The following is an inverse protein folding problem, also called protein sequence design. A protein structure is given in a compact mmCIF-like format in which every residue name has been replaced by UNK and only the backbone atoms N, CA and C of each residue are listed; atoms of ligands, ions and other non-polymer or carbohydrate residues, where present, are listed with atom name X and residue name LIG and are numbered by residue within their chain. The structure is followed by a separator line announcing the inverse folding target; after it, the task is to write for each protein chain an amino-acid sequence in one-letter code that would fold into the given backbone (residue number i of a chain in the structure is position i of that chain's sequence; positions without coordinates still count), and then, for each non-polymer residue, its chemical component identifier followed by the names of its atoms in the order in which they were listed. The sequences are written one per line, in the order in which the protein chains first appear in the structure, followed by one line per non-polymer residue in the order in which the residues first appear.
data_IF_358585302768
#
_entry.id   IF_358585302768
#
_cell.length_a   1.000
_cell.length_b   1.000
_cell.length_c   1.000
_cell.angle_alpha   90.00
_cell.angle_beta   90.00
_cell.angle_gamma   90.00
#
_symmetry.space_group_name_H-M   'P 1'
#
loop_
_entity.id
_entity.type
_entity.pdbx_description
1 polymer ?
#
# COMPACT_ATOMS: atom_id res chain seq x y z
N UNK A 1 42.97 -34.34 -31.46
CA UNK A 1 42.91 -35.15 -30.57
C UNK A 1 41.78 -35.07 -29.28
N UNK A 2 41.16 -36.01 -29.47
CA UNK A 2 39.91 -35.79 -29.07
C UNK A 2 39.83 -36.37 -27.30
N UNK A 3 39.41 -35.61 -25.85
CA UNK A 3 39.15 -36.60 -24.98
C UNK A 3 37.54 -36.68 -24.31
N UNK A 4 37.10 -37.65 -23.89
CA UNK A 4 35.68 -37.60 -24.16
C UNK A 4 34.73 -37.01 -23.32
N UNK A 5 33.00 -36.81 -23.29
CA UNK A 5 32.18 -36.63 -22.46
C UNK A 5 31.77 -37.41 -21.43
N UNK A 6 31.76 -37.16 -20.57
CA UNK A 6 31.39 -38.26 -19.68
C UNK A 6 30.05 -37.90 -19.12
N UNK A 7 28.87 -38.89 -19.50
CA UNK A 7 27.68 -39.12 -19.27
C UNK A 7 27.17 -39.68 -18.13
N UNK A 8 26.55 -38.45 -17.57
CA UNK A 8 25.96 -38.64 -15.72
C UNK A 8 24.82 -39.78 -16.42
N UNK A 9 24.72 -40.25 -15.65
CA UNK A 9 23.61 -41.65 -15.73
C UNK A 9 22.50 -41.00 -14.60
N UNK A 10 21.11 -40.96 -15.01
CA UNK A 10 19.95 -41.02 -14.32
C UNK A 10 20.06 -42.03 -13.13
N UNK A 11 20.02 -41.55 -11.76
CA UNK A 11 19.52 -42.37 -10.67
C UNK A 11 18.15 -42.21 -10.45
N UNK A 12 17.71 -44.08 -10.45
CA UNK A 12 16.42 -44.61 -10.30
C UNK A 12 16.22 -45.07 -8.67
N UNK A 13 15.11 -43.41 -8.43
CA UNK A 13 13.93 -43.83 -6.92
C UNK A 13 13.60 -45.24 -7.09
N UNK A 14 14.06 -46.44 -6.32
CA UNK A 14 12.60 -46.96 -5.72
C UNK A 14 11.92 -46.83 -5.09
N UNK A 15 10.62 -47.14 -5.52
CA UNK A 15 9.60 -47.22 -4.83
C UNK A 15 9.82 -48.31 -3.67
N UNK A 16 9.35 -48.39 -2.49
CA UNK A 16 9.12 -49.66 -1.56
C UNK A 16 7.69 -50.25 -2.02
N UNK A 17 7.36 -51.56 -2.46
CA UNK A 17 5.73 -51.71 -1.60
C UNK A 17 5.46 -52.46 -0.64
N UNK A 18 4.41 -52.15 -0.69
CA UNK A 18 3.03 -52.83 0.19
C UNK A 18 2.34 -52.63 1.41
N UNK A 19 1.79 -52.12 1.42
CA UNK A 19 -0.10 -52.80 1.99
C UNK A 19 -1.24 -52.44 1.77
N UNK A 20 -1.61 -53.65 1.16
CA UNK A 20 -3.15 -53.47 0.29
C UNK A 20 -4.42 -53.85 1.87
N UNK A 21 -5.66 -52.88 1.15
CA UNK A 21 -6.73 -53.57 1.52
C UNK A 21 -7.10 -52.58 2.91
N UNK A 22 -8.30 -51.90 2.37
CA UNK A 22 -8.97 -51.16 3.10
C UNK A 22 -10.51 -51.88 2.40
N UNK A 23 -10.45 -52.75 2.87
CA UNK A 23 -12.18 -53.81 2.57
C UNK A 23 -13.42 -52.59 2.78
N UNK A 24 -14.16 -52.15 2.11
CA UNK A 24 -15.55 -51.42 1.89
C UNK A 24 -16.43 -52.62 3.14
N UNK A 25 -17.01 -51.70 4.46
CA UNK A 25 -17.90 -52.00 4.87
C UNK A 25 -18.40 -50.66 5.71
N UNK A 26 -20.14 -50.64 5.57
CA UNK A 26 -20.87 -49.16 5.71
C UNK A 26 -20.80 -48.45 7.05
N UNK A 27 -20.78 -47.26 7.28
CA UNK A 27 -21.04 -46.60 8.48
C UNK A 27 -22.90 -47.12 9.11
N UNK A 28 -23.43 -47.96 9.64
CA UNK A 28 -24.40 -47.86 9.96
C UNK A 28 -24.95 -46.36 11.09
N UNK A 29 -25.80 -45.42 10.38
CA UNK A 29 -26.07 -44.75 11.46
C UNK A 29 -27.16 -45.24 12.30
N UNK A 30 -26.84 -45.24 14.27
CA UNK A 30 -27.08 -45.20 14.83
C UNK A 30 -27.50 -44.12 15.68
N UNK A 31 -28.79 -43.59 15.85
CA UNK A 31 -29.33 -42.69 16.69
C UNK A 31 -29.56 -42.47 17.91
N UNK A 32 -28.91 -42.26 18.26
CA UNK A 32 -28.41 -41.98 20.17
C UNK A 32 -28.60 -40.58 19.92
N UNK A 33 -29.37 -39.59 20.47
CA UNK A 33 -29.66 -38.32 21.19
C UNK A 33 -29.00 -38.30 22.51
N UNK A 34 -28.01 -37.59 22.15
CA UNK A 34 -26.84 -36.95 23.84
C UNK A 34 -26.87 -35.45 22.98
N UNK A 35 -27.41 -34.48 24.53
CA UNK A 35 -27.30 -33.63 24.15
C UNK A 35 -25.57 -32.70 23.92
N UNK A 36 -25.64 -32.13 23.51
CA UNK A 36 -24.91 -30.58 22.95
C UNK A 36 -24.56 -30.04 24.37
N UNK A 37 -23.20 -30.39 25.28
CA UNK A 37 -22.80 -30.11 26.48
C UNK A 37 -22.15 -28.55 25.73
N UNK A 38 -23.07 -27.75 26.36
CA UNK A 38 -22.11 -26.23 26.20
C UNK A 38 -20.97 -26.07 26.75
N UNK A 39 -20.04 -25.48 26.27
CA UNK A 39 -18.81 -25.14 26.65
C UNK A 39 -19.31 -24.22 28.00
N UNK A 40 -18.12 -24.44 29.03
CA UNK A 40 -18.41 -23.03 30.47
C UNK A 40 -18.41 -22.44 30.10
N UNK A 41 -19.33 -21.45 30.94
CA UNK A 41 -19.45 -19.86 30.74
C UNK A 41 -18.26 -19.39 31.57
N UNK A 42 -17.48 -19.06 30.80
CA UNK A 42 -16.33 -17.98 31.93
C UNK A 42 -16.96 -16.98 32.86
N UNK A 43 -17.43 -17.25 34.15
CA UNK A 43 -17.81 -16.29 35.28
C UNK A 43 -16.86 -15.55 35.73
N UNK A 44 -17.12 -14.36 34.95
CA UNK A 44 -16.22 -13.25 35.33
C UNK A 44 -16.95 -12.46 37.05
N UNK A 45 -15.38 -12.53 38.08
CA UNK A 45 -15.42 -12.27 38.53
C UNK A 45 -16.09 -11.19 39.24
N UNK A 46 -17.15 -10.74 39.44
CA UNK A 46 -17.88 -9.47 39.97
C UNK A 46 -18.04 -8.57 41.16
N UNK A 47 -16.73 -8.63 42.26
CA UNK A 47 -16.43 -8.19 42.74
C UNK A 47 -15.05 -7.17 42.77
N UNK A 48 -14.98 -6.79 41.74
CA UNK A 48 -13.75 -5.68 41.57
C UNK A 48 -14.81 -4.60 40.88
N UNK A 49 -14.97 -3.29 41.85
CA UNK A 49 -15.43 -1.67 41.25
C UNK A 49 -14.71 -1.67 40.50
N UNK A 50 -14.87 -1.59 38.50
CA UNK A 50 -13.86 -1.56 37.39
C UNK A 50 -13.71 0.36 37.67
N UNK A 51 -12.34 0.12 37.63
CA UNK A 51 -11.80 1.45 37.25
C UNK A 51 -12.17 1.29 35.36
N UNK A 52 -13.34 2.19 35.26
CA UNK A 52 -14.04 2.03 33.29
C UNK A 52 -13.25 2.16 32.91
N UNK A 53 -13.06 0.73 32.10
CA UNK A 53 -12.06 0.96 30.75
C UNK A 53 -11.76 2.22 30.44
N UNK A 54 -10.36 2.77 30.30
CA UNK A 54 -10.44 4.24 29.85
C UNK A 54 -10.71 4.96 28.41
N UNK A 55 -11.10 2.99 27.24
CA UNK A 55 -11.32 3.20 26.41
C UNK A 55 -12.24 2.89 25.96
N UNK A 56 -13.68 2.61 27.04
CA UNK A 56 -14.68 2.16 26.99
C UNK A 56 -15.54 3.00 25.70
N UNK A 57 -15.38 4.19 25.64
CA UNK A 57 -15.97 5.17 24.40
C UNK A 57 -15.26 4.73 23.27
N UNK A 58 -14.70 3.97 23.09
CA UNK A 58 -14.59 3.39 21.38
C UNK A 58 -15.01 2.09 21.26
N UNK A 59 -15.61 1.78 22.24
CA UNK A 59 -16.74 0.31 22.22
C UNK A 59 -18.01 1.13 22.09
N UNK A 60 -18.26 1.65 22.37
CA UNK A 60 -19.42 2.54 22.60
C UNK A 60 -19.55 3.38 20.50
N UNK A 61 -18.72 3.82 20.73
CA UNK A 61 -18.48 4.32 18.86
C UNK A 61 -18.61 3.23 18.05
N UNK A 62 -18.14 2.02 18.29
CA UNK A 62 -18.48 1.11 17.68
C UNK A 62 -19.44 0.50 17.94
N UNK A 63 -20.43 0.72 18.99
CA UNK A 63 -21.51 -0.09 18.76
C UNK A 63 -22.78 0.77 17.95
N UNK A 64 -22.57 1.78 17.92
CA UNK A 64 -23.27 2.82 17.10
C UNK A 64 -22.83 3.16 16.11
N UNK A 65 -21.31 2.72 15.40
CA UNK A 65 -20.82 2.78 14.36
C UNK A 65 -21.77 1.23 13.84
N UNK A 66 -21.80 0.01 14.07
CA UNK A 66 -22.53 -1.30 13.95
C UNK A 66 -23.94 -1.20 13.71
N UNK A 67 -24.72 0.20 14.74
CA UNK A 67 -26.28 0.13 14.65
C UNK A 67 -26.73 0.97 13.62
N UNK A 68 -25.67 2.16 13.03
CA UNK A 68 -25.76 2.68 11.65
C UNK A 68 -25.57 1.74 10.44
N UNK A 69 -24.93 1.43 10.84
CA UNK A 69 -24.71 0.19 9.55
C UNK A 69 -25.64 -0.95 8.87
N UNK A 70 -26.11 -1.26 10.04
CA UNK A 70 -27.14 -2.12 9.95
C UNK A 70 -28.71 -1.69 10.06
N UNK A 71 -28.70 -0.18 10.29
CA UNK A 71 -30.03 0.40 10.09
C UNK A 71 -29.80 0.71 8.58
N UNK A 72 -28.58 1.33 8.11
CA UNK A 72 -28.88 1.27 6.66
C UNK A 72 -28.91 0.60 5.91
N UNK A 73 -28.19 -0.84 6.34
CA UNK A 73 -28.03 -2.21 5.54
C UNK A 73 -28.05 -3.45 6.11
N UNK A 74 -29.07 -4.50 6.57
CA UNK A 74 -29.58 -5.56 7.23
C UNK A 74 -28.71 -6.34 7.66
N UNK A 75 -27.96 -6.70 5.52
CA UNK A 75 -27.39 -7.51 5.70
C UNK A 75 -25.98 -7.59 5.39
N UNK A 76 -25.53 -6.16 5.92
CA UNK A 76 -24.32 -5.48 5.61
C UNK A 76 -22.83 -6.52 6.26
N UNK A 77 -22.64 -7.13 7.09
CA UNK A 77 -22.01 -7.97 8.09
C UNK A 77 -22.05 -9.35 7.47
N UNK A 78 -22.85 -10.06 6.97
CA UNK A 78 -23.34 -10.86 6.88
C UNK A 78 -22.61 -10.88 5.37
N UNK A 79 -23.13 -9.95 4.54
CA UNK A 79 -22.06 -10.19 3.13
C UNK A 79 -20.81 -9.07 2.93
N UNK A 80 -20.39 -8.62 3.79
CA UNK A 80 -18.97 -7.96 4.49
C UNK A 80 -18.04 -9.82 5.03
N UNK A 81 -18.64 -10.96 5.37
CA UNK A 81 -18.27 -11.72 6.21
C UNK A 81 -17.80 -12.90 4.76
N UNK A 82 -18.66 -12.59 3.71
CA UNK A 82 -18.77 -13.26 2.68
C UNK A 82 -17.40 -12.95 1.72
N UNK A 83 -17.45 -11.86 1.86
CA UNK A 83 -16.35 -11.27 0.52
C UNK A 83 -14.59 -11.41 1.25
N UNK A 84 -13.44 -11.92 0.53
CA UNK A 84 -12.58 -12.33 0.56
C UNK A 84 -11.67 -12.17 -0.77
N UNK A 85 -12.44 -11.77 -1.83
CA UNK A 85 -11.71 -11.27 -3.22
C UNK A 85 -11.23 -10.58 -3.37
N UNK A 86 -10.45 -9.87 -2.84
CA UNK A 86 -9.38 -8.34 -3.58
C UNK A 86 -9.17 -8.63 -4.51
N UNK A 87 -9.31 -7.52 -5.56
CA UNK A 87 -8.52 -7.77 -6.67
C UNK A 87 -7.43 -6.37 -6.99
N UNK A 88 -7.54 -5.84 -5.60
CA UNK A 88 -7.00 -4.98 -5.33
C UNK A 88 -5.98 -4.85 -4.46
N UNK A 89 -4.33 -4.98 -4.81
CA UNK A 89 -3.48 -4.29 -3.24
C UNK A 89 -3.47 -2.88 -3.05
N UNK A 90 -3.37 -2.77 -2.47
CA UNK A 90 -2.89 -0.95 -1.81
C UNK A 90 -1.67 -0.83 -0.63
N UNK A 91 -0.34 -0.42 -1.24
CA UNK A 91 0.85 -0.16 -0.36
C UNK A 91 0.77 1.42 -0.59
N UNK A 92 0.52 1.63 0.80
CA UNK A 92 0.26 3.06 1.10
C UNK A 92 1.12 3.70 2.37
N UNK A 93 1.03 4.81 2.76
CA UNK A 93 2.05 5.30 4.07
C UNK A 93 1.16 5.21 5.02
N UNK A 94 1.29 4.52 6.49
CA UNK A 94 1.17 4.76 7.64
C UNK A 94 0.50 5.77 8.09
N UNK A 95 0.34 7.19 7.17
CA UNK A 95 -0.44 8.07 7.66
C UNK A 95 -1.65 7.83 7.37
N UNK A 96 -2.65 8.29 8.64
CA UNK A 96 -3.71 7.46 8.94
C UNK A 96 -4.72 8.62 8.19
N UNK A 97 -4.37 9.42 7.49
CA UNK A 97 -5.64 10.29 7.47
C UNK A 97 -7.03 10.15 6.45
N UNK A 98 -6.74 9.22 5.61
CA UNK A 98 -7.95 8.29 4.94
C UNK A 98 -7.67 7.27 4.68
N UNK A 99 -8.57 5.95 4.43
CA UNK A 99 -8.46 5.03 4.91
C UNK A 99 -8.28 4.57 2.85
N UNK A 100 -7.77 3.76 2.37
CA UNK A 100 -7.59 3.35 1.01
C UNK A 100 -9.26 3.22 0.27
N UNK A 101 -10.14 2.62 1.05
CA UNK A 101 -11.62 2.06 0.58
C UNK A 101 -11.80 3.83 0.15
N UNK A 102 -12.11 4.07 1.08
CA UNK A 102 -12.85 5.31 0.86
C UNK A 102 -12.10 6.21 -0.03
N UNK A 103 -10.71 6.71 -0.36
CA UNK A 103 -10.63 7.31 -1.38
C UNK A 103 -10.64 6.68 -2.60
N UNK A 104 -10.55 5.58 -3.31
CA UNK A 104 -11.61 5.32 -4.04
C UNK A 104 -12.64 4.56 -4.18
N UNK A 105 -13.71 4.62 -3.29
CA UNK A 105 -14.90 4.64 -3.32
C UNK A 105 -15.49 3.26 -3.58
N UNK A 106 -14.63 2.16 -2.77
CA UNK A 106 -14.83 0.90 -2.77
C UNK A 106 -15.45 -0.01 -1.39
N UNK A 107 -15.99 -1.22 -1.50
CA UNK A 107 -16.72 -1.23 -0.02
C UNK A 107 -15.54 -1.99 0.84
N UNK A 108 -15.37 -2.18 1.94
CA UNK A 108 -14.34 -2.75 2.93
C UNK A 108 -14.50 -4.48 2.38
N UNK A 109 -13.57 -5.20 2.11
CA UNK A 109 -12.82 -6.49 1.19
C UNK A 109 -12.13 -6.73 0.14
N UNK A 110 -12.80 -5.11 -0.78
CA UNK A 110 -12.40 -4.63 -2.12
C UNK A 110 -10.79 -4.82 -2.52
N UNK A 111 -10.44 -4.02 -1.28
CA UNK A 111 -8.71 -3.84 -1.16
C UNK A 111 -7.99 -4.59 -0.39
N UNK A 112 -6.71 -5.49 -0.78
CA UNK A 112 -6.10 -5.45 0.47
C UNK A 112 -4.43 -4.84 0.96
N UNK A 113 -4.44 -4.62 1.93
CA UNK A 113 -4.02 -3.23 2.59
C UNK A 113 -2.67 -3.27 2.66
N UNK A 114 -1.64 -2.61 2.66
CA UNK A 114 -0.17 -3.13 3.38
C UNK A 114 0.22 -1.43 4.12
N UNK A 115 0.49 -0.62 4.90
CA UNK A 115 1.08 0.22 5.59
C UNK A 115 2.08 0.13 5.93
N UNK A 116 3.26 1.63 5.52
CA UNK A 116 4.50 1.61 6.23
C UNK A 116 4.98 2.98 6.48
N UNK A 117 5.40 3.14 6.97
CA UNK A 117 6.16 5.11 7.09
C UNK A 117 6.96 5.39 5.23
N UNK A 118 6.20 6.19 4.91
CA UNK A 118 6.47 7.04 3.46
C UNK A 118 6.54 5.38 2.22
N UNK A 119 5.34 5.23 2.42
CA UNK A 119 4.88 3.62 1.75
C UNK A 119 6.31 3.01 0.66
N UNK A 120 7.33 3.07 1.48
CA UNK A 120 8.38 2.04 1.03
C UNK A 120 7.93 0.95 0.92
N UNK A 121 8.91 -0.47 -0.54
CA UNK A 121 9.04 -1.21 -0.55
C UNK A 121 10.81 -1.94 -0.72
N UNK A 122 10.87 -2.60 -0.19
CA UNK A 122 12.95 -2.80 -0.01
C UNK A 122 12.73 -3.61 -0.03
N UNK A 123 13.53 -4.54 -0.84
CA UNK A 123 14.04 -5.33 -1.42
C UNK A 123 14.04 -6.56 -0.76
N UNK A 124 14.23 -6.66 0.67
CA UNK A 124 14.57 -7.64 1.70
C UNK A 124 13.93 -7.37 2.88
N UNK A 125 12.05 -6.29 2.67
CA UNK A 125 11.70 -6.45 3.85
C UNK A 125 10.48 -7.92 3.68
N UNK A 126 10.70 -8.62 4.61
CA UNK A 126 10.02 -9.60 4.73
C UNK A 126 8.22 -9.32 4.82
N UNK A 127 8.13 -7.82 5.37
CA UNK A 127 6.93 -7.53 6.31
C UNK A 127 6.28 -7.32 4.82
N UNK A 128 6.36 -6.15 3.47
CA UNK A 128 5.97 -6.10 2.76
C UNK A 128 6.46 -7.25 1.48
N UNK A 129 7.14 -7.94 1.46
CA UNK A 129 7.02 -8.92 0.42
C UNK A 129 6.11 -10.17 0.89
N UNK A 130 5.84 -10.56 2.17
CA UNK A 130 4.49 -11.64 2.22
C UNK A 130 3.25 -11.07 2.26
N UNK A 131 3.18 -9.77 2.30
CA UNK A 131 1.86 -9.25 1.93
C UNK A 131 2.20 -9.11 0.62
N UNK A 132 2.74 -8.79 -0.38
CA UNK A 132 2.64 -9.06 -1.73
C UNK A 132 2.43 -10.39 -2.37
N UNK A 133 2.91 -11.20 -1.81
CA UNK A 133 3.28 -12.63 -2.22
C UNK A 133 1.60 -13.38 -1.88
N UNK A 134 1.30 -13.16 -0.83
CA UNK A 134 -0.02 -12.91 -0.48
C UNK A 134 -0.73 -12.85 -0.92
N UNK A 135 -1.01 -11.67 -1.48
CA UNK A 135 -1.91 -11.28 -2.63
C UNK A 135 -1.71 -11.49 -3.87
N UNK A 136 -0.53 -11.74 -4.41
CA UNK A 136 -0.66 -12.47 -5.98
C UNK A 136 -0.43 -13.73 -5.99
N UNK A 137 -0.35 -14.39 -4.99
CA UNK A 137 -0.24 -16.40 -5.25
C UNK A 137 -1.32 -16.30 -4.92
N UNK A 138 -1.93 -16.10 -3.55
CA UNK A 138 -3.22 -17.15 -2.79
C UNK A 138 -4.38 -16.14 -3.46
N UNK A 139 -4.15 -14.62 -3.50
CA UNK A 139 -5.59 -13.59 -3.20
C UNK A 139 -6.12 -13.52 -4.87
N UNK A 140 -4.83 -14.00 -5.90
CA UNK A 140 -4.75 -13.13 -6.89
C UNK A 140 -5.45 -12.24 -7.62
N UNK A 141 -4.33 -10.81 -6.73
CA UNK A 141 -5.35 -9.48 -7.35
C UNK A 141 -4.68 -9.06 -8.71
N UNK A 142 -5.56 -8.43 -9.67
CA UNK A 142 -5.12 -7.91 -10.53
C UNK A 142 -4.41 -6.73 -10.68
N UNK A 143 -4.47 -5.68 -9.80
CA UNK A 143 -3.78 -4.74 -9.19
C UNK A 143 -3.11 -4.43 -8.46
N UNK A 144 -1.92 -3.89 -8.20
CA UNK A 144 -0.88 -3.79 -7.21
C UNK A 144 -0.95 -1.97 -7.61
N UNK A 145 -1.18 -1.20 -6.26
CA UNK A 145 -0.77 0.46 -6.56
C UNK A 145 0.14 0.50 -4.98
N UNK A 146 1.17 1.03 -5.52
CA UNK A 146 2.11 2.33 -4.87
C UNK A 146 1.48 3.43 -4.76
N UNK A 147 1.20 4.23 -3.55
CA UNK A 147 0.49 5.25 -3.35
C UNK A 147 0.98 6.30 -1.96
N UNK A 148 1.91 7.06 -3.02
CA UNK A 148 2.51 8.31 -2.45
C UNK A 148 1.19 9.58 -1.82
N UNK A 149 1.35 9.99 -1.03
CA UNK A 149 0.69 11.45 -0.43
C UNK A 149 1.08 12.70 -0.06
N UNK A 150 0.79 13.61 -1.16
CA UNK A 150 1.48 14.69 -0.58
C UNK A 150 1.19 15.50 1.02
N UNK A 151 2.62 16.27 1.46
CA UNK A 151 2.74 16.15 2.87
C UNK A 151 2.86 15.53 3.98
N UNK A 152 3.42 14.11 3.13
CA UNK A 152 3.98 13.15 3.82
C UNK A 152 5.25 13.37 4.94
N UNK A 153 4.92 13.29 6.63
CA UNK A 153 5.45 13.57 7.04
C UNK A 153 7.06 12.63 6.90
N UNK A 154 7.06 11.22 6.55
CA UNK A 154 8.19 10.55 6.32
C UNK A 154 8.86 10.99 5.46
N UNK A 155 8.64 11.73 4.33
CA UNK A 155 9.23 11.98 2.86
C UNK A 155 9.73 13.63 3.95
N UNK A 156 9.31 14.48 4.26
CA UNK A 156 9.51 15.53 4.76
C UNK A 156 10.58 15.15 5.66
N UNK A 157 10.62 14.64 6.32
CA UNK A 157 11.90 13.96 7.57
C UNK A 157 13.54 13.92 6.48
N UNK A 158 12.59 12.76 5.42
CA UNK A 158 14.26 12.54 4.64
C UNK A 158 14.53 13.89 3.62
N UNK A 159 13.38 14.89 3.05
CA UNK A 159 14.34 15.53 2.63
C UNK A 159 14.74 16.63 3.59
N UNK A 160 14.76 17.04 4.56
CA UNK A 160 15.11 17.79 5.39
C UNK A 160 15.91 17.67 6.60
N UNK A 161 16.24 16.04 6.35
CA UNK A 161 17.43 15.17 7.30
C UNK A 161 16.83 16.02 8.73
N UNK A 162 15.65 15.72 9.10
CA UNK A 162 15.12 15.77 10.60
C UNK A 162 15.28 14.24 11.17
N UNK A 163 16.20 14.46 12.23
CA UNK A 163 16.46 13.52 12.66
C UNK A 163 15.38 12.87 13.70
N UNK A 164 14.87 11.99 13.68
CA UNK A 164 13.36 10.64 14.27
C UNK A 164 14.50 10.10 15.10
N UNK A 165 15.10 9.11 15.26
CA UNK A 165 15.66 8.42 15.98
C UNK A 165 15.73 6.91 14.96
N UNK A 166 15.49 5.58 15.47
CA UNK A 166 15.41 4.62 14.82
C UNK A 166 14.47 4.58 13.18
N UNK A 167 13.36 5.49 13.04
CA UNK A 167 13.28 5.41 11.48
C UNK A 167 14.25 6.09 10.71
N UNK A 168 15.61 6.70 11.37
CA UNK A 168 16.00 7.29 10.43
C UNK A 168 16.62 6.32 9.17
N UNK A 169 16.73 4.97 10.22
CA UNK A 169 17.13 3.91 9.17
C UNK A 169 16.39 3.74 7.98
N UNK A 170 15.05 3.46 8.02
CA UNK A 170 14.03 3.48 7.33
C UNK A 170 13.56 4.42 6.50
N UNK A 171 13.71 5.43 6.51
CA UNK A 171 14.34 7.03 6.45
C UNK A 171 15.20 7.08 4.74
N UNK A 172 16.33 6.22 5.12
CA UNK A 172 17.26 6.62 4.67
C UNK A 172 16.95 5.82 3.15
N UNK A 173 16.10 5.12 2.65
CA UNK A 173 15.88 4.43 1.74
C UNK A 173 14.87 6.06 1.13
N UNK A 174 14.02 6.74 1.25
CA UNK A 174 13.62 7.60 0.94
C UNK A 174 14.62 8.94 0.66
N UNK A 175 15.98 8.89 1.36
CA UNK A 175 17.20 9.76 1.22
C UNK A 175 17.88 9.31 -0.26
N UNK A 176 17.81 7.93 -0.53
CA UNK A 176 18.59 7.39 -1.43
C UNK A 176 17.83 7.73 -2.49
N UNK A 177 16.34 7.60 -2.64
CA UNK A 177 15.62 8.28 -3.88
C UNK A 177 16.13 9.72 -3.59
N UNK A 178 15.64 10.32 -2.96
CA UNK A 178 16.47 11.72 -2.97
C UNK A 178 17.89 11.94 -3.81
N UNK A 179 18.84 11.04 -3.41
CA UNK A 179 19.97 11.15 -3.76
C UNK A 179 20.21 10.82 -5.53
N UNK A 180 19.44 9.76 -5.52
CA UNK A 180 19.26 8.90 -6.80
C UNK A 180 18.85 10.13 -8.05
N UNK A 181 18.18 11.06 -7.47
CA UNK A 181 17.10 12.26 -8.17
C UNK A 181 17.70 13.34 -7.79
N UNK A 182 19.06 13.83 -7.35
CA UNK A 182 19.52 15.12 -6.90
C UNK A 182 18.65 16.33 -7.80
N UNK A 183 19.77 16.03 -8.79
CA UNK A 183 19.92 16.84 -10.48
C UNK A 183 18.31 17.42 -10.27
N UNK A 184 17.28 16.39 -10.99
CA UNK A 184 16.31 16.95 -10.84
C UNK A 184 15.34 17.38 -9.75
N UNK A 185 15.63 17.03 -8.96
CA UNK A 185 15.19 17.96 -7.65
C UNK A 185 15.51 19.14 -7.46
N UNK A 186 16.59 19.45 -7.84
CA UNK A 186 17.00 20.64 -8.01
C UNK A 186 16.80 21.82 -9.24
N UNK A 187 16.20 21.03 -9.66
CA UNK A 187 15.28 21.99 -10.78
C UNK A 187 14.09 22.74 -10.15
N UNK A 188 13.66 22.21 -9.33
CA UNK A 188 12.15 22.62 -8.23
C UNK A 188 12.69 23.82 -7.30
N UNK A 189 11.98 24.86 -6.77
CA UNK A 189 11.76 25.75 -5.94
C UNK A 189 12.36 24.73 -4.79
N UNK A 190 12.94 25.28 -3.77
CA UNK A 190 13.09 24.69 -2.68
C UNK A 190 12.03 24.94 -1.66
N UNK A 191 11.58 24.08 -1.19
CA UNK A 191 9.92 23.82 -0.57
C UNK A 191 9.48 22.91 -0.46
N UNK A 192 7.79 23.41 -0.82
CA UNK A 192 6.44 22.24 -1.05
C UNK A 192 7.11 21.67 -2.82
N UNK A 193 7.89 22.51 -3.39
CA UNK A 193 7.37 21.70 -4.36
C UNK A 193 8.86 20.84 -4.82
N UNK A 194 9.78 21.13 -4.15
CA UNK A 194 10.60 19.17 -4.06
C UNK A 194 10.07 18.16 -2.97
N UNK A 195 9.13 18.45 -2.09
CA UNK A 195 8.83 17.88 -1.59
C UNK A 195 7.59 17.20 -2.40
N UNK A 196 6.69 17.62 -2.76
CA UNK A 196 5.57 16.78 -3.72
C UNK A 196 6.36 16.17 -5.16
N UNK A 197 7.88 16.40 -5.57
CA UNK A 197 8.59 15.81 -6.19
C UNK A 197 8.95 14.46 -5.87
N UNK A 198 9.47 14.37 -4.55
CA UNK A 198 10.02 13.21 -3.68
C UNK A 198 9.38 12.29 -3.60
N UNK A 199 7.76 13.21 -3.09
CA UNK A 199 6.63 11.94 -2.86
C UNK A 199 6.46 11.39 -4.23
N UNK A 200 6.59 12.37 -5.18
CA UNK A 200 5.78 11.36 -6.66
C UNK A 200 7.58 10.13 -6.73
N UNK A 201 8.67 11.05 -7.10
CA UNK A 201 9.70 10.05 -7.56
C UNK A 201 9.63 8.96 -6.38
N UNK A 202 9.35 8.73 -5.29
CA UNK A 202 9.45 7.61 -4.22
C UNK A 202 8.35 6.84 -4.61
N UNK A 203 7.03 7.34 -4.82
CA UNK A 203 6.14 6.32 -5.24
C UNK A 203 6.62 5.46 -6.76
N UNK A 204 7.19 6.38 -7.50
CA UNK A 204 7.66 5.42 -8.54
C UNK A 204 8.81 4.77 -8.57
N UNK A 205 9.77 4.85 -7.74
CA UNK A 205 10.83 4.14 -7.32
C UNK A 205 10.44 2.54 -6.57
N UNK A 206 9.34 2.98 -5.50
CA UNK A 206 8.66 1.89 -4.95
C UNK A 206 7.83 1.32 -5.90
N UNK A 207 7.09 1.47 -7.01
CA UNK A 207 6.90 0.85 -8.24
C UNK A 207 8.11 -0.42 -9.07
N UNK A 208 8.82 0.51 -8.90
CA UNK A 208 10.77 -0.31 -9.92
C UNK A 208 10.57 -1.47 -8.51
N UNK A 209 10.58 -1.49 -6.71
CA UNK A 209 10.88 -2.31 -6.42
C UNK A 209 10.01 -3.43 -6.23
N UNK A 210 8.91 -3.28 -6.56
CA UNK A 210 7.83 -4.35 -6.63
C UNK A 210 7.98 -4.97 -7.91
N UNK A 211 7.83 -4.66 -8.83
CA UNK A 211 8.19 -5.08 -10.48
C UNK A 211 9.35 -6.09 -10.44
N UNK A 212 10.61 -5.34 -9.33
CA UNK A 212 11.50 -5.90 -9.09
C UNK A 212 11.76 -7.46 -8.29
N UNK A 213 10.96 -7.66 -7.81
CA UNK A 213 10.79 -8.63 -6.69
C UNK A 213 10.51 -10.18 -7.67
N UNK A 214 11.14 -11.10 -7.07
CA UNK A 214 10.61 -12.27 -7.21
C UNK A 214 9.43 -12.82 -7.82
N UNK A 215 8.47 -12.79 -6.55
CA UNK A 215 7.30 -12.64 -6.46
C UNK A 215 6.34 -11.83 -8.01
N UNK A 216 6.95 -10.71 -8.74
CA UNK A 216 5.91 -10.13 -9.39
C UNK A 216 6.82 -10.79 -11.15
N UNK A 217 8.15 -11.37 -10.91
CA UNK A 217 8.99 -11.76 -12.06
C UNK A 217 8.22 -13.11 -12.37
N UNK A 218 7.78 -13.76 -11.19
CA UNK A 218 7.18 -15.06 -11.12
C UNK A 218 5.74 -15.38 -12.10
N UNK A 219 5.19 -13.99 -11.64
CA UNK A 219 3.98 -13.67 -11.96
C UNK A 219 3.67 -13.62 -13.10
N UNK A 220 4.53 -12.62 -13.74
CA UNK A 220 4.46 -12.53 -15.64
C UNK A 220 5.02 -13.88 -16.05
N UNK A 221 5.90 -14.12 -15.58
CA UNK A 221 6.51 -15.59 -16.44
C UNK A 221 5.48 -16.64 -16.53
N UNK A 222 4.40 -16.97 -15.38
CA UNK A 222 3.82 -18.21 -15.51
C UNK A 222 2.17 -17.27 -15.88
N UNK A 223 2.73 -16.29 -16.88
CA UNK A 223 0.94 -15.41 -17.74
C UNK A 223 -0.35 -15.17 -16.58
N UNK A 224 0.63 -14.61 -15.19
CA UNK A 224 -0.74 -13.90 -14.41
C UNK A 224 -1.32 -12.93 -14.84
N UNK A 225 -2.26 -12.42 -15.02
CA UNK A 225 -2.67 -11.06 -15.52
C UNK A 225 -2.15 -9.92 -13.87
N UNK A 226 -1.37 -9.38 -13.95
CA UNK A 226 -1.12 -8.56 -12.90
C UNK A 226 -0.57 -7.21 -13.50
N UNK A 227 -0.69 -6.01 -12.92
CA UNK A 227 -0.15 -4.68 -13.19
C UNK A 227 0.10 -4.19 -11.86
N UNK A 228 1.07 -3.22 -11.83
CA UNK A 228 1.41 -2.67 -10.92
C UNK A 228 1.38 -1.21 -11.27
N UNK A 229 0.81 -0.19 -10.34
CA UNK A 229 0.77 1.17 -10.50
C UNK A 229 1.31 2.21 -9.42
N UNK A 230 1.65 3.57 -10.24
CA UNK A 230 2.67 4.13 -9.13
C UNK A 230 1.42 5.37 -8.74
N UNK A 231 0.80 5.92 -8.07
CA UNK A 231 -0.24 7.27 -7.66
C UNK A 231 0.04 7.76 -6.54
N UNK A 232 -0.11 9.23 -6.55
CA UNK A 232 -0.37 10.24 -5.42
C UNK A 232 -1.81 10.45 -4.88
N UNK A 233 -2.06 10.82 -3.67
CA UNK A 233 -2.99 11.34 -3.38
C UNK A 233 -2.52 12.73 -2.22
N UNK A 234 -4.03 13.28 -3.02
CA UNK A 234 -3.94 15.10 -2.25
C UNK A 234 -4.42 14.61 -1.45
N UNK A 235 -4.22 14.89 0.33
CA UNK A 235 -5.02 15.14 1.24
C UNK A 235 -5.41 16.50 1.47
N UNK A 236 -4.99 17.42 0.78
CA UNK A 236 -6.04 18.53 0.22
C UNK A 236 -7.00 19.43 -0.12
N UNK A 237 -7.20 17.80 -1.43
CA UNK A 237 -8.33 17.81 -2.51
C UNK A 237 -8.40 16.36 -1.92
N UNK A 238 -8.50 15.80 -2.02
CA UNK A 238 -9.07 14.40 -1.86
C UNK A 238 -8.86 13.61 -3.27
N UNK A 239 -7.84 14.22 -4.09
CA UNK A 239 -8.18 13.61 -5.65
C UNK A 239 -6.57 12.91 -5.70
N UNK A 240 -6.61 11.42 -6.25
CA UNK A 240 -6.10 10.89 -7.21
C UNK A 240 -4.95 11.02 -8.53
N UNK A 241 -3.76 10.92 -8.31
CA UNK A 241 -3.04 11.42 -9.63
C UNK A 241 -2.55 10.53 -10.20
N UNK A 242 -2.87 9.72 -11.22
CA UNK A 242 -1.70 8.95 -11.87
C UNK A 242 -0.12 9.53 -12.35
N UNK A 243 0.66 8.50 -11.88
CA UNK A 243 2.01 8.94 -12.30
C UNK A 243 2.63 8.71 -13.78
N UNK A 244 1.73 7.84 -14.36
CA UNK A 244 1.90 7.26 -15.89
C UNK A 244 2.74 6.03 -15.82
N UNK A 245 3.23 5.72 -14.14
CA UNK A 245 3.99 4.72 -13.92
C UNK A 245 3.03 3.52 -13.61
N UNK A 246 2.62 2.98 -14.74
CA UNK A 246 1.68 1.57 -14.92
C UNK A 246 2.40 0.85 -16.02
N UNK A 247 2.90 -1.06 -15.29
CA UNK A 247 3.37 -1.81 -15.69
C UNK A 247 2.55 -2.98 -15.35
N UNK A 248 2.81 -3.68 -16.45
CA UNK A 248 1.87 -5.04 -16.77
C UNK A 248 2.49 -5.63 -17.43
N UNK A 249 3.96 -5.62 -18.03
CA UNK A 249 4.94 -6.50 -19.00
C UNK A 249 6.28 -6.25 -18.34
N UNK A 250 7.26 -6.87 -18.01
CA UNK A 250 8.60 -6.90 -17.75
C UNK A 250 8.93 -5.69 -18.62
N UNK A 251 9.29 -6.08 -19.88
CA UNK A 251 9.78 -5.71 -21.23
C UNK A 251 9.41 -4.32 -21.39
N UNK A 252 8.36 -3.81 -20.54
CA UNK A 252 8.10 -2.12 -20.76
C UNK A 252 8.46 -1.03 -19.49
N UNK A 253 9.25 -2.20 -18.55
CA UNK A 253 9.32 -1.59 -17.15
C UNK A 253 10.29 -0.13 -17.85
N UNK A 254 11.63 -0.67 -17.86
CA UNK A 254 12.44 0.50 -18.19
C UNK A 254 12.15 1.39 -18.93
N UNK A 255 11.15 0.99 -19.97
CA UNK A 255 10.76 2.86 -21.24
C UNK A 255 9.58 3.46 -20.53
N UNK A 256 9.06 2.52 -19.64
CA UNK A 256 7.95 3.22 -18.35
C UNK A 256 8.72 3.87 -18.02
N UNK A 257 9.75 3.87 -16.70
CA UNK A 257 9.99 4.43 -15.65
C UNK A 257 11.39 5.59 -16.49
N UNK A 258 11.90 5.30 -17.74
CA UNK A 258 12.34 6.59 -18.04
C UNK A 258 11.47 7.70 -18.29
N UNK A 259 10.50 7.47 -19.55
CA UNK A 259 9.00 8.24 -19.39
C UNK A 259 8.56 9.00 -18.05
N UNK A 260 8.33 8.62 -17.04
CA UNK A 260 7.88 8.62 -15.86
C UNK A 260 8.91 9.82 -15.30
N UNK A 261 9.81 9.27 -15.09
CA UNK A 261 11.09 10.45 -14.62
C UNK A 261 11.28 12.18 -14.89
N UNK A 262 11.11 11.51 -16.72
CA UNK A 262 11.40 12.57 -17.63
C UNK A 262 10.17 13.95 -17.31
N UNK A 263 8.69 13.52 -17.38
CA UNK A 263 7.73 13.89 -16.96
C UNK A 263 7.72 14.87 -15.37
N UNK A 264 8.64 14.15 -14.08
CA UNK A 264 8.59 15.09 -12.82
C UNK A 264 9.50 16.30 -13.04
N UNK A 265 10.50 16.36 -14.32
CA UNK A 265 10.99 17.27 -14.60
C UNK A 265 10.36 18.49 -15.04
N UNK A 266 10.92 20.07 -14.36
CA UNK A 266 10.36 21.00 -14.39
C UNK A 266 10.14 21.57 -15.79
N UNK A 267 11.00 21.15 -17.28
CA UNK A 267 10.00 20.72 -18.47
C UNK A 267 9.22 19.53 -19.00
N UNK A 268 8.87 18.85 -17.93
CA UNK A 268 8.34 17.63 -18.59
C UNK A 268 6.72 18.49 -18.94
N UNK A 269 5.57 17.82 -19.50
CA UNK A 269 4.82 18.34 -19.82
C UNK A 269 3.78 17.65 -18.82
N UNK A 270 3.97 18.18 -17.30
CA UNK A 270 3.12 17.95 -16.08
C UNK A 270 1.78 18.61 -16.67
N UNK A 271 1.03 18.25 -16.81
CA UNK A 271 -0.47 19.22 -17.15
C UNK A 271 -0.81 19.36 -15.41
N UNK A 272 -1.23 20.71 -15.60
CA UNK A 272 -1.58 21.43 -14.60
C UNK A 272 -2.80 21.27 -13.28
N UNK A 273 -3.61 19.68 -14.10
CA UNK A 273 -4.61 19.13 -13.41
C UNK A 273 -3.83 18.39 -12.26
N UNK A 274 -2.28 17.99 -12.36
CA UNK A 274 -2.25 17.85 -11.31
C UNK A 274 -1.17 18.71 -9.99
N UNK A 275 -1.33 19.54 -10.21
CA UNK A 275 -0.77 20.36 -9.18
C UNK A 275 -2.05 21.68 -8.68
N UNK A 276 -2.42 21.82 -7.78
CA UNK A 276 -3.07 22.84 -7.36
C UNK A 276 -2.14 23.91 -6.91
N UNK A 277 -0.77 23.25 -6.42
CA UNK A 277 0.05 23.94 -6.20
C UNK A 277 0.69 25.05 -7.43
N UNK A 278 0.64 24.32 -8.71
CA UNK A 278 1.06 25.53 -9.27
C UNK A 278 -0.38 26.81 -9.70
N UNK A 279 -1.33 26.10 -9.64
CA UNK A 279 -2.16 27.27 -9.40
C UNK A 279 -1.99 28.65 -7.97
N UNK A 280 -1.69 28.05 -6.82
CA UNK A 280 -0.95 28.75 -6.04
C UNK A 280 -0.13 28.99 -6.13
N UNK A 281 1.18 29.06 -7.04
CA UNK A 281 2.39 29.57 -6.82
C UNK A 281 2.21 30.48 -8.15
N UNK A 282 1.39 30.46 -9.15
CA UNK A 282 1.13 31.69 -10.17
C UNK A 282 0.10 32.44 -9.19
N UNK A 283 -0.66 32.12 -8.15
CA UNK A 283 -1.42 33.48 -7.43
C UNK A 283 -0.37 34.31 -6.38
N UNK A 284 0.74 33.43 -6.34
CA UNK A 284 1.84 33.96 -4.87
C UNK A 284 3.15 35.34 -6.20
N UNK A 285 2.11 35.33 -7.42
CA UNK A 285 3.18 36.09 -8.74
C UNK A 285 3.17 37.72 -8.25
N UNK A 286 1.97 38.14 -7.23
CA UNK A 286 1.64 38.94 -6.56
C UNK A 286 2.04 39.68 -5.31
N UNK A 287 3.55 38.91 -4.92
CA UNK A 287 3.73 40.32 -3.38
C UNK A 287 4.09 41.25 -3.49
N UNK A 288 4.31 42.12 -4.71
CA UNK A 288 4.58 43.21 -4.33
C UNK A 288 3.05 44.33 -4.45
N UNK A 289 2.03 43.61 -4.81
CA UNK A 289 0.72 44.34 -4.59
C UNK A 289 0.33 43.71 -3.29
N UNK A 290 0.26 42.20 -2.45
CA UNK A 290 0.28 42.01 -1.30
C UNK A 290 0.96 42.81 0.17
N UNK A 291 2.29 43.19 -0.28
CA UNK A 291 2.94 43.73 0.55
C UNK A 291 2.82 45.38 0.68
N UNK A 292 2.23 45.64 -0.72
CA UNK A 292 2.02 47.50 -0.59
C UNK A 292 0.94 47.33 0.17
N UNK A 293 -0.26 46.79 -0.06
CA UNK A 293 -1.87 46.49 0.77
C UNK A 293 -1.07 46.45 2.32
N UNK A 294 -0.59 45.75 2.91
CA UNK A 294 -0.52 45.64 4.41
C UNK A 294 0.29 46.93 5.01
N UNK A 295 0.85 47.15 4.01
CA UNK A 295 1.87 49.09 4.60
C UNK A 295 0.72 49.81 4.65
N UNK A 296 -0.50 49.67 3.68
CA UNK A 296 -0.92 50.85 3.51
C UNK A 296 -1.93 51.30 5.20
N UNK A 297 -2.17 49.80 5.92
CA UNK A 297 -3.06 49.87 6.59
C UNK A 297 -2.11 49.94 8.09
N UNK A 298 -1.00 49.83 8.17
CA UNK A 298 -0.23 50.33 9.25
C UNK A 298 0.04 52.06 9.45
N UNK A 299 -0.40 52.65 8.50
CA UNK A 299 -0.42 54.56 8.56
C UNK A 299 -1.34 54.68 9.05
N UNK A 300 -2.88 54.70 9.14
CA UNK A 300 -3.84 55.07 9.46
C UNK A 300 -4.80 54.80 11.12
N UNK A 301 -3.64 53.94 12.13
CA UNK A 301 -3.88 54.46 13.41
C UNK A 301 -2.35 55.05 14.04
#
# INVERSE_FOLDING_TARGET
MSVPCARLKPHSHHAPPGLLNASSEPYVTTSTGQSVEQPPRLTMNTNASPAANPLAHLFDNNDAWVARKLSEDPEYFSRLAHQQTPEYLWIGCSDSRVPANQIIGLPPGEVFVHRNIANVVVHTDLNCLSVIQFAVDLLKVKHIMVVGHYGCSGVAAALHGRRVGLADNWLHHVQDVRTKHAALIEEWPIGEARHRRLVELNAIEQVMNVCRTTIINDAWARGQELAVHGWVYGVHDGKVRDLGMSVNDPAALDATYKRCIAAVSAGGAYQADNDAAAADAVQLGDVPAIVEGVIKEFKDE
#
